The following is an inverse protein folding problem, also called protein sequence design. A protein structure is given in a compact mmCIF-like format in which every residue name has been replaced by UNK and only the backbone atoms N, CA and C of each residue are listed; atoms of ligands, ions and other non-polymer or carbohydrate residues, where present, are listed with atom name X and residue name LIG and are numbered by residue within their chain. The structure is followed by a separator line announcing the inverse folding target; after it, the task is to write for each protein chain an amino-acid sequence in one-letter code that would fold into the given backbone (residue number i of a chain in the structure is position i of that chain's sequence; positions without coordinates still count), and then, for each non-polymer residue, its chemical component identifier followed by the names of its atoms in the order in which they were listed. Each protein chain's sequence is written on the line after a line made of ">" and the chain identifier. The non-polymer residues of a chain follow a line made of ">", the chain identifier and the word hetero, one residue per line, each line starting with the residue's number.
data_IF_154374231785
#
_entry.id   IF_154374231785
#
_cell.length_a   1.000
_cell.length_b   1.000
_cell.length_c   1.000
_cell.angle_alpha   90.00
_cell.angle_beta   90.00
_cell.angle_gamma   90.00
#
_symmetry.space_group_name_H-M   'P 1'
#
loop_
_entity.id
_entity.type
_entity.pdbx_description
1 polymer ?
#
# COMPACT_ATOMS: atom_id res chain seq x y z
N UNK A 1 14.29 -6.55 -4.94
CA UNK A 1 14.34 -6.14 -3.92
C UNK A 1 12.39 -6.63 -3.71
N UNK A 2 12.06 -6.64 -2.63
CA UNK A 2 11.44 -6.17 -1.70
C UNK A 2 10.61 -5.51 -1.77
N UNK A 3 9.23 -4.64 -2.15
CA UNK A 3 8.61 -3.72 -2.04
C UNK A 3 7.21 -3.55 -1.68
N UNK A 4 7.04 -2.99 -0.72
CA UNK A 4 5.76 -2.63 0.13
C UNK A 4 4.70 -1.94 -0.30
N UNK A 5 3.96 -2.36 -0.88
CA UNK A 5 3.04 -1.64 -1.60
C UNK A 5 1.92 -0.97 -0.89
N UNK A 6 1.78 -0.06 -0.24
CA UNK A 6 0.47 0.71 0.13
C UNK A 6 -0.75 0.73 -0.47
N UNK A 7 -1.17 -0.09 -0.49
CA UNK A 7 -2.64 -0.10 -1.19
C UNK A 7 -3.85 1.22 -0.46
N UNK A 8 -3.85 0.98 0.68
CA UNK A 8 -4.74 2.03 1.72
C UNK A 8 -4.22 1.81 3.04
N UNK A 9 -4.40 3.15 4.04
CA UNK A 9 -4.22 3.36 5.14
C UNK A 9 -5.56 2.81 5.94
N UNK A 10 -6.71 2.87 5.53
CA UNK A 10 -8.17 2.27 6.00
C UNK A 10 -7.77 0.80 6.18
N UNK A 11 -7.97 0.32 7.91
CA UNK A 11 -8.19 -1.20 8.17
C UNK A 11 -9.69 -1.08 8.81
N UNK A 12 -10.22 -2.39 8.51
CA UNK A 12 -11.46 -3.20 9.27
C UNK A 12 -10.83 -3.73 10.94
N UNK A 13 -10.13 -3.31 10.85
CA UNK A 13 -9.48 -3.79 12.59
C UNK A 13 -8.71 -2.46 13.37
N UNK A 14 -8.73 -2.60 14.48
CA UNK A 14 -8.37 -1.82 15.38
C UNK A 14 -6.89 -2.38 16.56
N UNK A 15 -5.97 -2.97 15.75
CA UNK A 15 -4.97 -3.47 16.30
C UNK A 15 -4.61 -2.55 17.67
N UNK A 16 -4.27 -3.01 18.69
CA UNK A 16 -3.49 -1.93 20.19
C UNK A 16 -2.27 -1.96 19.48
N UNK A 17 -1.62 -2.92 19.14
CA UNK A 17 0.20 -3.04 18.43
C UNK A 17 -0.15 -2.24 17.25
N UNK A 18 -0.75 -2.02 16.47
CA UNK A 18 0.13 -1.90 15.18
C UNK A 18 0.52 -0.51 14.79
N UNK A 19 0.10 0.59 15.51
CA UNK A 19 1.09 1.78 15.27
C UNK A 19 0.21 3.21 14.50
N UNK A 20 -0.52 2.58 13.71
CA UNK A 20 -0.79 3.17 12.54
C UNK A 20 -2.44 4.14 13.07
N UNK A 21 -2.09 4.71 13.74
CA UNK A 21 -2.95 5.33 14.47
C UNK A 21 -3.72 6.84 13.27
N UNK A 22 -4.23 6.59 12.65
CA UNK A 22 -4.94 8.24 11.69
C UNK A 22 -4.93 9.59 12.34
N UNK A 23 -4.80 9.57 13.84
CA UNK A 23 -4.52 11.21 13.91
C UNK A 23 -3.58 11.63 14.25
N UNK A 24 -2.31 10.91 14.18
CA UNK A 24 -0.76 11.05 13.86
C UNK A 24 -0.15 11.35 13.07
N UNK A 25 -0.56 10.59 11.74
CA UNK A 25 0.11 10.56 10.84
C UNK A 25 -0.80 11.32 9.16
N UNK A 26 -0.77 12.30 8.66
CA UNK A 26 -1.55 12.87 7.77
C UNK A 26 -1.46 12.06 6.03
N UNK A 27 -0.60 10.83 6.47
CA UNK A 27 -0.83 9.83 5.09
C UNK A 27 -1.99 9.63 4.13
N UNK A 28 -1.99 9.46 3.13
CA UNK A 28 -3.36 10.03 2.15
C UNK A 28 -3.64 8.42 2.27
N UNK A 29 -5.05 8.48 1.98
CA UNK A 29 -5.95 7.37 2.09
C UNK A 29 -5.64 6.26 0.86
N UNK A 30 -5.25 6.85 -0.08
CA UNK A 30 -4.78 5.58 -1.19
C UNK A 30 -3.74 5.85 -2.18
N UNK A 31 -2.86 5.34 -2.41
CA UNK A 31 -2.03 5.76 -3.51
C UNK A 31 -2.52 6.80 -4.44
N UNK A 32 -1.85 7.84 -5.13
CA UNK A 32 -1.80 9.22 -5.21
C UNK A 32 -1.60 8.96 -7.40
N UNK A 33 -0.81 8.09 -7.41
CA UNK A 33 -0.49 7.54 -8.38
C UNK A 33 -0.92 6.71 -8.89
N UNK A 34 -1.19 6.54 -10.55
CA UNK A 34 -1.47 5.15 -11.41
C UNK A 34 -0.83 4.18 -11.86
N UNK A 35 -1.49 2.85 -11.93
CA UNK A 35 -0.89 1.83 -12.18
C UNK A 35 0.45 1.57 -12.81
N UNK A 36 0.34 2.46 -14.18
CA UNK A 36 1.31 2.57 -15.15
C UNK A 36 2.69 3.32 -14.56
N UNK A 37 2.71 4.26 -13.61
CA UNK A 37 3.52 5.06 -13.02
C UNK A 37 4.60 4.39 -12.38
N UNK A 38 3.35 2.77 -11.55
CA UNK A 38 3.96 2.38 -10.52
C UNK A 38 4.88 1.08 -11.29
N UNK A 39 4.45 0.21 -12.09
CA UNK A 39 4.95 -0.57 -13.32
C UNK A 39 6.24 -0.11 -13.60
N UNK A 40 6.30 1.04 -14.53
CA UNK A 40 7.32 2.04 -14.86
C UNK A 40 8.52 2.53 -13.79
N UNK A 41 7.95 2.35 -12.74
CA UNK A 41 8.85 2.79 -11.09
C UNK A 41 9.77 0.93 -11.14
N UNK A 42 9.00 0.03 -11.40
CA UNK A 42 9.64 -1.44 -10.71
C UNK A 42 10.00 -1.46 -12.13
N UNK A 43 10.10 -1.64 -13.44
CA UNK A 43 10.02 -2.56 -14.85
C UNK A 43 11.60 -2.70 -14.29
N UNK A 44 12.94 -1.57 -13.79
CA UNK A 44 14.23 -1.79 -13.54
C UNK A 44 14.80 -3.02 -12.91
N UNK A 45 13.86 -3.78 -11.65
CA UNK A 45 13.97 -4.59 -10.93
C UNK A 45 13.85 -5.91 -11.71
N UNK A 46 14.81 -6.70 -11.95
CA UNK A 46 14.94 -8.49 -12.46
C UNK A 46 14.45 -9.57 -11.65
N UNK A 47 14.71 -9.09 -10.37
CA UNK A 47 13.90 -9.58 -8.84
C UNK A 47 13.10 -9.16 -8.51
N UNK A 48 12.05 -8.45 -8.95
CA UNK A 48 10.87 -7.93 -8.55
C UNK A 48 10.28 -8.83 -7.45
N UNK A 49 9.91 -8.65 -6.16
CA UNK A 49 9.09 -9.16 -5.16
C UNK A 49 8.18 -7.79 -4.84
N UNK A 50 6.80 -8.20 -4.73
CA UNK A 50 5.71 -7.15 -4.31
C UNK A 50 5.29 -7.65 -3.23
N UNK A 51 4.93 -7.41 -1.88
CA UNK A 51 3.58 -7.28 -0.99
C UNK A 51 3.16 -5.83 -1.48
N UNK A 52 1.87 -6.37 -1.15
CA UNK A 52 0.78 -5.29 -0.68
C UNK A 52 0.49 -5.20 0.89
N UNK A 53 0.78 -3.96 1.31
CA UNK A 53 0.04 -3.64 2.26
C UNK A 53 -0.21 -2.05 2.64
N UNK A 54 -0.27 -1.85 4.02
CA UNK A 54 -1.22 -0.48 4.33
C UNK A 54 -1.68 -0.82 5.69
N UNK A 55 -3.26 -0.35 5.87
CA UNK A 55 -4.11 -1.40 6.61
C UNK A 55 -4.62 -2.27 6.61
N UNK A 56 -5.60 -2.46 6.13
CA UNK A 56 -5.87 -3.83 5.36
C UNK A 56 -6.00 -3.49 3.99
N UNK A 57 -5.01 -4.34 2.81
CA UNK A 57 -4.68 -4.07 1.99
C UNK A 57 -6.48 -4.81 0.50
N UNK A 58 -6.83 -5.88 1.51
CA UNK A 58 -7.96 -6.11 0.61
C UNK A 58 -9.23 -4.84 0.39
N UNK A 59 -9.33 -4.12 1.08
CA UNK A 59 -10.62 -2.89 1.34
C UNK A 59 -9.89 -2.18 -0.19
N UNK A 60 -8.89 -2.00 -0.58
CA UNK A 60 -8.68 -1.54 -1.74
C UNK A 60 -8.19 -2.33 -2.99
N UNK A 61 -9.53 -3.56 -3.07
CA UNK A 61 -9.23 -4.53 -4.19
C UNK A 61 -8.66 -4.12 -5.92
N UNK A 62 -9.22 -2.91 -5.66
CA UNK A 62 -9.62 -2.24 -7.47
C UNK A 62 -8.18 -1.56 -7.92
N UNK A 63 -7.24 -2.02 -6.65
CA UNK A 63 -5.99 -1.13 -7.29
C UNK A 63 -5.04 -2.31 -7.31
N UNK A 64 -5.58 -3.65 -7.16
CA UNK A 64 -4.50 -5.15 -6.90
C UNK A 64 -4.81 -5.82 -8.15
N UNK A 65 -6.38 -5.59 -8.66
CA UNK A 65 -7.18 -6.06 -9.87
C UNK A 65 -6.35 -5.65 -11.08
#
# INVERSE_FOLDING_TARGET
>A
MLYFIVTTTKCNLKCRYCGNDPRFIPEPLTPSYDIETLKKFLSGDEKLIVCFYGGEPLLNIEFIE
#
